data_IF_170911572303
#
_entry.id   IF_170911572303
#
_cell.length_a   1.000
_cell.length_b   1.000
_cell.length_c   1.000
_cell.angle_alpha   90.00
_cell.angle_beta   90.00
_cell.angle_gamma   90.00
#
_symmetry.space_group_name_H-M   'P 1'
#
loop_
_entity.id
_entity.type
_entity.pdbx_description
1 polymer ?
#
# COMPACT_ATOMS: atom_id res chain seq x y z
N UNK A 1 4.05 -14.19 -9.25
CA UNK A 1 3.13 -13.72 -8.97
C UNK A 1 3.26 -12.77 -7.60
N UNK A 2 2.51 -11.54 -7.16
CA UNK A 2 3.47 -10.70 -6.23
C UNK A 2 1.91 -10.65 -5.45
N UNK A 3 2.27 -10.39 -4.11
CA UNK A 3 1.48 -10.41 -2.89
C UNK A 3 2.31 -9.11 -1.92
N UNK A 4 1.31 -8.33 -0.76
CA UNK A 4 1.37 -7.61 -0.59
C UNK A 4 1.02 -7.02 1.14
N UNK A 5 1.68 -5.96 1.77
CA UNK A 5 1.17 -6.17 2.94
C UNK A 5 0.69 -4.36 3.72
N UNK A 6 -0.10 -4.22 3.84
CA UNK A 6 -0.25 -2.85 3.68
C UNK A 6 -0.53 -2.37 5.60
N UNK A 7 0.56 -1.07 6.08
CA UNK A 7 0.53 -0.85 7.53
C UNK A 7 0.26 0.24 7.63
N UNK A 8 0.12 1.18 8.70
CA UNK A 8 -0.90 1.98 8.68
C UNK A 8 0.16 3.22 10.31
N UNK A 9 0.29 4.41 9.98
CA UNK A 9 1.12 4.43 11.22
C UNK A 9 0.45 6.31 11.09
N UNK A 10 0.04 7.00 11.93
CA UNK A 10 -0.09 8.37 12.79
C UNK A 10 1.03 8.92 12.71
N UNK A 11 1.88 10.39 11.76
CA UNK A 11 3.09 10.61 11.80
C UNK A 11 2.01 12.43 12.07
N UNK A 12 2.34 13.06 13.48
CA UNK A 12 1.19 14.08 13.45
C UNK A 12 -0.13 14.19 13.26
N UNK A 13 -0.55 15.25 12.03
CA UNK A 13 -1.77 15.41 11.39
C UNK A 13 -1.84 14.79 10.15
N UNK A 14 -0.77 13.45 10.34
CA UNK A 14 -0.81 12.87 8.80
C UNK A 14 -0.76 11.72 8.98
N UNK A 15 -1.58 10.91 7.99
CA UNK A 15 -1.44 9.56 8.13
C UNK A 15 -0.34 8.93 6.94
N UNK A 16 0.54 8.05 7.49
CA UNK A 16 1.69 7.32 6.39
C UNK A 16 1.41 5.93 6.65
N UNK A 17 0.81 5.53 5.47
CA UNK A 17 0.69 4.61 4.98
C UNK A 17 2.46 3.58 4.35
N UNK A 18 2.66 2.53 4.74
CA UNK A 18 3.31 1.53 4.13
C UNK A 18 3.16 0.60 3.53
N UNK A 19 3.19 0.12 2.26
CA UNK A 19 2.80 -1.20 1.45
C UNK A 19 4.37 -1.83 1.24
N UNK A 20 4.07 -3.35 1.59
CA UNK A 20 5.17 -3.83 1.45
C UNK A 20 4.97 -5.23 0.31
N UNK A 21 5.75 -4.75 -0.94
CA UNK A 21 5.62 -5.99 -2.02
C UNK A 21 6.48 -7.13 -1.58
N UNK A 22 5.76 -8.08 -1.77
CA UNK A 22 6.79 -9.89 -1.73
C UNK A 22 6.67 -10.47 -2.88
N UNK A 23 7.17 -11.22 -3.26
CA UNK A 23 7.29 -12.81 -4.61
C UNK A 23 6.55 -13.56 -3.40
N UNK A 24 5.26 -14.18 -3.92
CA UNK A 24 4.26 -15.02 -4.14
C UNK A 24 4.80 -16.21 -4.31
N UNK A 25 6.07 -16.75 -3.52
CA UNK A 25 6.55 -17.97 -3.73
C UNK A 25 6.03 -19.23 -3.72
N UNK A 26 4.91 -19.40 -3.03
CA UNK A 26 4.27 -20.66 -2.90
C UNK A 26 2.53 -20.67 -3.82
N UNK A 27 2.42 -19.52 -4.34
CA UNK A 27 1.24 -19.33 -5.16
C UNK A 27 -0.25 -19.02 -4.76
N UNK A 28 -0.07 -19.15 -2.83
CA UNK A 28 -1.12 -18.96 -2.10
C UNK A 28 -2.10 -17.77 -1.74
N UNK A 29 -1.31 -16.51 -2.62
CA UNK A 29 -1.75 -15.50 -2.51
C UNK A 29 -2.00 -14.51 -1.08
N UNK A 30 -1.08 -14.89 0.19
CA UNK A 30 -1.12 -14.25 1.10
C UNK A 30 0.47 -14.12 1.06
N UNK A 31 0.46 -12.72 2.14
CA UNK A 31 1.92 -12.49 2.32
C UNK A 31 3.10 -13.22 3.11
N UNK A 32 3.73 -13.75 3.23
CA UNK A 32 5.02 -14.68 4.11
C UNK A 32 5.69 -13.98 4.96
N UNK A 33 6.52 -14.51 5.72
CA UNK A 33 7.97 -14.56 6.16
C UNK A 33 9.18 -14.98 5.31
N UNK A 34 8.63 -16.12 4.48
CA UNK A 34 9.54 -16.75 3.52
C UNK A 34 9.52 -15.85 2.24
N UNK A 35 8.95 -15.17 2.20
CA UNK A 35 8.24 -14.61 0.47
C UNK A 35 9.45 -13.44 0.35
N UNK A 36 10.03 -13.30 -0.29
CA UNK A 36 11.54 -12.45 -0.87
C UNK A 36 10.69 -10.90 -0.95
N UNK A 37 11.23 -9.74 -0.59
CA UNK A 37 11.07 -9.18 -1.11
C UNK A 37 11.31 -8.37 -2.26
N UNK A 38 10.45 -7.67 -3.17
CA UNK A 38 10.53 -7.08 -4.34
C UNK A 38 11.56 -5.73 -4.51
N UNK A 39 12.02 -5.21 -4.76
CA UNK A 39 12.99 -3.82 -4.94
C UNK A 39 12.27 -3.73 -6.45
N UNK A 40 12.12 -2.48 -6.71
CA UNK A 40 11.93 -1.49 -7.86
C UNK A 40 10.84 -1.64 -8.80
N UNK A 41 9.66 -2.04 -7.94
CA UNK A 41 8.19 -2.27 -8.02
C UNK A 41 7.82 -0.93 -8.59
N UNK A 42 6.91 -0.44 -9.35
CA UNK A 42 5.78 0.53 -9.67
C UNK A 42 4.78 0.11 -8.75
N UNK A 43 4.46 0.98 -7.23
CA UNK A 43 3.43 0.66 -6.64
C UNK A 43 2.04 1.59 -7.46
N UNK A 44 0.70 1.31 -7.68
CA UNK A 44 -0.09 2.58 -7.70
C UNK A 44 -1.32 1.76 -6.54
N UNK A 45 -1.49 3.20 -5.78
CA UNK A 45 -2.11 3.21 -4.54
C UNK A 45 -3.08 4.21 -4.37
N UNK A 46 -4.63 3.52 -4.01
CA UNK A 46 -5.19 4.37 -3.49
C UNK A 46 -5.69 4.11 -1.81
N UNK A 47 -5.59 5.56 -1.14
CA UNK A 47 -5.70 5.79 -0.11
C UNK A 47 -7.45 6.52 -0.13
N UNK A 48 -8.60 5.55 0.66
CA UNK A 48 -10.24 6.21 0.77
C UNK A 48 -10.19 6.25 2.62
N UNK A 49 -11.22 7.21 2.38
CA UNK A 49 -11.76 7.78 3.82
C UNK A 49 -13.50 7.69 3.99
N UNK A 50 -13.40 6.96 5.00
CA UNK A 50 -15.00 6.82 5.39
C UNK A 50 -14.84 7.67 6.95
N UNK A 51 -15.51 9.14 6.74
CA UNK A 51 -15.58 10.23 7.53
C UNK A 51 -16.77 10.16 8.57
N UNK A 52 -17.98 9.69 8.14
CA UNK A 52 -18.98 9.65 9.04
C UNK A 52 -19.81 8.12 9.49
N UNK A 53 -18.33 7.50 9.51
CA UNK A 53 -18.59 5.79 9.77
C UNK A 53 -19.43 4.98 9.28
N UNK A 54 -20.21 5.32 8.24
CA UNK A 54 -21.54 4.40 7.02
C UNK A 54 -21.22 3.09 6.95
N UNK A 55 -19.80 3.06 6.65
CA UNK A 55 -19.30 2.09 6.10
C UNK A 55 -18.86 2.04 4.84
N UNK A 56 -18.93 3.09 3.87
CA UNK A 56 -18.55 3.97 2.42
C UNK A 56 -17.70 4.92 2.57
N UNK A 57 -16.24 4.18 1.43
CA UNK A 57 -14.93 4.78 1.75
C UNK A 57 -14.82 5.91 0.27
N UNK A 58 -16.02 6.26 0.64
CA UNK A 58 -16.42 7.87 -0.76
C UNK A 58 -16.70 8.97 -0.35
N UNK A 59 -16.19 9.10 0.64
CA UNK A 59 -15.97 11.03 1.02
C UNK A 59 -14.91 11.69 0.85
N UNK A 60 -13.81 10.96 0.41
CA UNK A 60 -12.25 11.62 0.12
C UNK A 60 -11.24 10.55 -0.35
N UNK A 61 -10.54 10.13 -1.24
CA UNK A 61 -9.76 9.83 -1.89
C UNK A 61 -8.05 10.53 -2.21
N UNK A 62 -7.39 9.86 -2.21
CA UNK A 62 -5.77 10.37 -2.32
C UNK A 62 -5.43 8.76 -3.80
N UNK A 63 -4.45 9.40 -4.72
CA UNK A 63 -3.92 8.59 -5.12
C UNK A 63 -2.40 8.55 -5.02
N UNK A 64 -1.51 7.63 -4.99
CA UNK A 64 -0.35 7.97 -4.99
C UNK A 64 0.31 6.96 -6.02
N UNK A 65 1.84 7.05 -6.26
CA UNK A 65 2.63 6.40 -7.26
C UNK A 65 3.90 6.34 -7.10
N UNK A 66 4.56 5.17 -6.61
CA UNK A 66 5.58 4.93 -5.89
C UNK A 66 6.37 3.85 -5.97
N UNK A 67 7.96 3.69 -5.73
CA UNK A 67 8.64 2.56 -6.10
C UNK A 67 8.96 1.82 -4.56
N UNK A 68 8.87 0.68 -4.71
CA UNK A 68 9.87 0.12 -3.82
C UNK A 68 11.30 0.20 -3.35
N UNK A 69 11.49 0.21 -2.23
CA UNK A 69 13.05 -0.01 -1.86
C UNK A 69 13.59 -1.13 -1.98
N UNK A 70 15.02 -1.89 -1.26
CA UNK A 70 15.53 -2.77 -1.13
C UNK A 70 14.81 -4.08 -0.33
N UNK A 71 13.74 -3.62 0.67
CA UNK A 71 13.26 -4.02 1.47
C UNK A 71 11.51 -4.80 0.73
N UNK A 72 11.41 -4.34 -0.18
CA UNK A 72 10.16 -4.31 -0.87
C UNK A 72 9.21 -2.64 -0.51
N UNK A 73 9.57 -1.81 0.06
CA UNK A 73 8.83 -1.15 0.64
C UNK A 73 8.64 0.53 0.16
N UNK A 74 7.53 0.60 -0.12
CA UNK A 74 7.02 1.86 -0.37
C UNK A 74 6.41 3.34 0.46
N UNK A 75 6.63 4.07 1.27
CA UNK A 75 5.46 4.62 1.68
C UNK A 75 5.02 6.09 1.20
N UNK A 76 3.73 6.06 1.43
CA UNK A 76 3.10 7.00 0.77
C UNK A 76 2.44 7.93 2.11
N UNK A 77 1.81 9.06 2.17
CA UNK A 77 1.12 10.09 3.27
C UNK A 77 0.11 10.74 2.68
N UNK A 78 -0.72 10.82 3.24
CA UNK A 78 -1.40 11.78 2.91
C UNK A 78 -1.69 12.74 4.27
N UNK A 79 -1.08 13.57 3.89
CA UNK A 79 -0.58 15.09 4.62
C UNK A 79 -1.95 15.78 4.81
N UNK A 80 -2.53 16.15 6.34
CA UNK A 80 -3.61 16.52 6.70
C UNK A 80 -4.71 15.98 6.74
N UNK A 81 -4.52 14.42 7.22
CA UNK A 81 -5.54 13.61 6.82
C UNK A 81 -6.18 13.86 7.62
N UNK A 82 -7.72 13.35 7.58
CA UNK A 82 -9.20 13.94 8.51
C UNK A 82 -9.21 13.03 9.52
N UNK A 83 -10.11 13.15 10.34
CA UNK A 83 -10.79 11.68 11.11
C UNK A 83 -11.44 10.78 10.73
N UNK A 84 -11.33 9.39 10.27
CA UNK A 84 -12.36 8.68 9.96
C UNK A 84 -11.76 7.41 10.09
N UNK A 85 -12.25 6.13 9.31
CA UNK A 85 -11.72 5.28 8.82
C UNK A 85 -11.00 5.26 7.41
N UNK A 86 -10.35 4.32 7.60
CA UNK A 86 -9.21 4.26 6.12
C UNK A 86 -8.99 3.12 5.37
N UNK A 87 -9.67 3.24 4.19
CA UNK A 87 -9.15 1.48 3.22
C UNK A 87 -8.15 1.75 2.11
N UNK A 88 -7.03 1.11 2.19
CA UNK A 88 -6.15 1.15 1.37
C UNK A 88 -6.20 0.17 0.14
N UNK A 89 -5.86 0.52 -0.81
CA UNK A 89 -5.59 -0.75 -2.34
C UNK A 89 -4.51 -0.10 -3.31
N UNK A 90 -3.54 -1.18 -3.56
CA UNK A 90 -3.33 -1.81 -4.30
C UNK A 90 -3.85 -1.64 -5.61
N UNK A 91 -3.64 -0.24 -6.38
CA UNK A 91 -4.70 -0.61 -7.72
C UNK A 91 -3.70 -1.04 -9.22
N UNK A 92 -2.62 -1.32 -9.35
CA UNK A 92 -1.63 -1.45 -10.08
C UNK A 92 -0.04 -2.11 -9.54
N UNK A 93 0.51 -2.59 -10.04
CA UNK A 93 1.56 -3.00 -9.57
C UNK A 93 2.57 -3.61 -10.69
N UNK A 94 3.84 -3.09 -11.33
CA UNK A 94 4.70 -3.19 -12.75
C UNK A 94 5.74 -3.48 -11.58
N UNK A 95 6.57 -4.26 -12.12
CA UNK A 95 7.82 -4.98 -11.99
C UNK A 95 8.35 -5.26 -13.29
N UNK A 96 9.76 -4.51 -13.62
CA UNK A 96 10.27 -4.99 -14.84
C UNK A 96 11.13 -6.10 -14.23
N UNK A 97 10.74 -7.10 -14.30
CA UNK A 97 11.88 -8.56 -14.59
C UNK A 97 12.75 -8.55 -15.74
N UNK A 98 13.87 -8.94 -15.81
CA UNK A 98 14.76 -8.99 -17.08
C UNK A 98 14.11 -10.21 -17.70
N UNK A 99 14.24 -10.54 -18.66
CA UNK A 99 13.52 -12.06 -19.47
C UNK A 99 15.01 -12.65 -19.99
#
# INVERSE_FOLDING_TARGET
MYVWEISWKEAGPHLKTTVTIKTDSDGDGVAESSDDPVEDATVDFTLSLDSDGDGSYDDDNQSYTGTTNSKGQVEFMWKHAPSGDYKGEVTDLTHSSYD
#
